data_IF_318523968835
#
_entry.id   IF_318523968835
#
_cell.length_a   1.000
_cell.length_b   1.000
_cell.length_c   1.000
_cell.angle_alpha   90.00
_cell.angle_beta   90.00
_cell.angle_gamma   90.00
#
_symmetry.space_group_name_H-M   'P 1'
#
loop_
_entity.id
_entity.type
_entity.pdbx_description
1 polymer ?
#
# COMPACT_ATOMS: atom_id res chain seq x y z
N UNK A 1 -7.14 -15.42 -28.46
CA UNK A 1 -7.50 -15.49 -27.67
C UNK A 1 -6.48 -14.97 -26.32
N UNK A 2 -6.55 -14.03 -26.22
CA UNK A 2 -5.23 -13.78 -25.30
C UNK A 2 -5.78 -13.99 -23.50
N UNK A 3 -5.72 -15.56 -23.25
CA UNK A 3 -6.00 -15.56 -21.70
C UNK A 3 -5.54 -14.66 -20.95
N UNK A 4 -6.02 -13.68 -20.03
CA UNK A 4 -5.58 -12.83 -19.25
C UNK A 4 -5.28 -13.67 -17.89
N UNK A 5 -3.99 -13.45 -17.17
CA UNK A 5 -3.92 -14.50 -16.39
C UNK A 5 -4.63 -13.98 -15.20
N UNK A 6 -5.05 -14.62 -13.98
CA UNK A 6 -5.85 -15.19 -12.66
C UNK A 6 -5.10 -14.09 -11.95
N UNK A 7 -5.84 -12.99 -11.66
CA UNK A 7 -5.51 -12.57 -10.61
C UNK A 7 -5.92 -12.39 -9.62
N UNK A 8 -5.87 -11.93 -7.59
CA UNK A 8 -6.36 -12.15 -6.46
C UNK A 8 -5.84 -10.78 -6.18
N UNK A 9 -6.59 -11.00 -4.87
CA UNK A 9 -6.62 -9.54 -4.27
C UNK A 9 -5.62 -9.88 -3.13
N UNK A 10 -4.39 -9.16 -2.86
CA UNK A 10 -3.46 -8.99 -1.84
C UNK A 10 -3.73 -7.65 -1.13
N UNK A 11 -3.99 -7.52 0.38
CA UNK A 11 -3.77 -6.54 1.56
C UNK A 11 -2.44 -6.52 2.00
N UNK A 12 -2.07 -5.31 2.09
CA UNK A 12 -0.70 -4.52 2.94
C UNK A 12 -1.09 -3.93 4.25
N UNK A 13 -1.01 -4.54 5.33
CA UNK A 13 -0.48 -3.55 6.70
C UNK A 13 0.59 -2.87 6.47
N UNK A 14 1.21 -2.28 6.13
CA UNK A 14 2.74 -1.41 6.50
C UNK A 14 2.67 -0.19 7.20
N UNK A 15 2.77 -0.57 8.90
CA UNK A 15 2.91 0.55 9.71
C UNK A 15 4.27 1.22 9.35
N UNK A 16 4.18 2.05 9.94
CA UNK A 16 5.57 3.34 9.86
C UNK A 16 6.51 2.96 10.84
N UNK A 17 7.75 2.72 11.28
CA UNK A 17 8.69 2.79 12.13
C UNK A 17 7.88 4.12 13.24
N UNK A 18 8.09 4.34 14.71
CA UNK A 18 7.70 4.67 15.39
C UNK A 18 8.04 6.28 15.80
N UNK A 19 9.59 6.33 15.03
CA UNK A 19 10.13 7.76 14.25
C UNK A 19 10.04 8.21 12.69
N UNK A 20 9.24 7.38 11.81
CA UNK A 20 9.58 7.44 10.25
C UNK A 20 8.86 8.56 10.14
N UNK A 21 8.00 9.05 10.49
CA UNK A 21 6.81 10.12 10.01
C UNK A 21 7.56 11.21 9.48
N UNK A 22 8.78 11.94 9.90
CA UNK A 22 9.93 12.81 8.88
C UNK A 22 10.77 12.20 7.80
N UNK A 23 10.75 11.04 7.88
CA UNK A 23 11.23 9.84 6.73
C UNK A 23 10.12 10.07 5.90
N UNK A 24 8.96 9.59 6.16
CA UNK A 24 7.65 9.78 5.19
C UNK A 24 7.67 11.08 4.81
N UNK A 25 7.58 11.70 5.18
CA UNK A 25 7.05 13.67 4.62
C UNK A 25 8.15 13.75 3.81
N UNK A 26 9.36 13.55 3.67
CA UNK A 26 10.13 13.84 3.09
C UNK A 26 10.42 13.27 1.38
N UNK A 27 9.98 11.75 1.83
CA UNK A 27 9.84 11.03 0.30
C UNK A 27 8.58 10.57 -0.23
N UNK A 28 7.34 11.26 0.60
CA UNK A 28 6.10 11.46 0.23
C UNK A 28 5.74 11.40 -1.18
N UNK A 29 6.17 12.53 -1.63
CA UNK A 29 6.06 12.91 -3.17
C UNK A 29 7.01 11.27 -4.48
N UNK A 30 7.60 11.06 -4.27
CA UNK A 30 8.19 9.62 -4.59
C UNK A 30 7.89 8.20 -4.79
N UNK A 31 6.88 8.27 -3.53
CA UNK A 31 6.49 7.34 -2.43
C UNK A 31 5.04 7.07 -3.99
N UNK A 32 4.47 8.27 -4.07
CA UNK A 32 3.63 8.67 -4.93
C UNK A 32 3.28 8.26 -6.34
N UNK A 33 4.69 8.82 -6.71
CA UNK A 33 5.21 8.87 -8.09
C UNK A 33 5.54 7.18 -8.20
N UNK A 34 6.02 7.03 -7.18
CA UNK A 34 6.76 5.00 -7.82
C UNK A 34 4.92 4.56 -8.07
N UNK A 35 4.10 4.83 -6.99
CA UNK A 35 2.70 4.04 -7.02
C UNK A 35 1.88 4.35 -7.92
N UNK A 36 2.03 5.59 -8.53
CA UNK A 36 1.12 5.89 -10.14
C UNK A 36 1.19 4.84 -10.92
N UNK A 37 2.07 4.13 -11.79
CA UNK A 37 2.14 3.13 -12.53
C UNK A 37 1.12 1.86 -12.24
N UNK A 38 1.12 1.15 -11.20
CA UNK A 38 -0.09 0.32 -10.13
C UNK A 38 -1.20 0.87 -10.24
N UNK A 39 -1.59 2.24 -9.96
CA UNK A 39 -2.91 2.93 -9.92
C UNK A 39 -3.49 3.11 -11.40
N UNK A 40 -2.94 3.01 -12.20
CA UNK A 40 -3.07 3.63 -13.70
C UNK A 40 -3.35 1.97 -14.51
N UNK A 41 -2.35 1.50 -14.24
CA UNK A 41 -3.12 -0.02 -14.66
C UNK A 41 -4.02 -0.68 -13.93
N UNK A 42 -4.49 -0.10 -12.76
CA UNK A 42 -5.93 -0.92 -11.43
C UNK A 42 -5.14 -1.92 -11.28
N UNK A 43 -3.67 -2.28 -11.13
CA UNK A 43 -2.77 -2.92 -10.07
C UNK A 43 -2.97 -2.98 -8.85
N UNK A 44 -3.00 -1.51 -8.66
CA UNK A 44 -3.29 -1.18 -6.91
C UNK A 44 -4.56 -0.64 -7.13
N UNK A 45 -5.57 -1.29 -5.82
CA UNK A 45 -7.14 -0.84 -6.31
C UNK A 45 -7.28 0.02 -5.20
N UNK A 46 -6.06 0.12 -4.29
CA UNK A 46 -6.81 1.07 -2.91
C UNK A 46 -5.49 1.08 -2.46
N UNK A 47 -5.11 2.41 -2.23
CA UNK A 47 -4.05 2.93 -1.29
C UNK A 47 -4.45 4.09 -0.25
N UNK A 48 -3.76 3.49 0.92
CA UNK A 48 -4.22 5.02 1.82
C UNK A 48 -3.02 5.12 3.12
N UNK A 49 -2.93 5.94 3.80
CA UNK A 49 -2.27 6.17 5.23
C UNK A 49 -3.07 6.10 6.25
N UNK A 50 -2.86 5.11 6.85
CA UNK A 50 -3.47 4.85 8.36
C UNK A 50 -3.28 5.94 9.38
N UNK A 51 -3.93 6.97 9.62
CA UNK A 51 -4.10 7.62 10.63
C UNK A 51 -4.69 8.12 11.78
N UNK A 52 -4.47 8.55 13.22
CA UNK A 52 -5.33 8.72 13.99
C UNK A 52 -6.35 9.55 13.87
N UNK A 53 -7.13 9.69 14.59
CA UNK A 53 -8.66 10.24 15.34
C UNK A 53 -8.50 11.77 14.94
N UNK A 54 -7.50 12.49 15.52
CA UNK A 54 -7.71 13.79 15.76
C UNK A 54 -6.98 13.77 14.29
N UNK A 55 -6.30 13.44 13.37
CA UNK A 55 -6.28 13.31 11.90
C UNK A 55 -7.69 13.84 11.18
N UNK A 56 -8.52 13.27 11.73
CA UNK A 56 -10.04 13.07 11.30
C UNK A 56 -10.71 14.50 10.64
N UNK A 57 -10.10 15.23 11.90
CA UNK A 57 -10.94 16.78 11.73
C UNK A 57 -10.46 17.59 11.09
N UNK A 58 -11.63 18.57 10.52
CA UNK A 58 -11.39 19.21 8.90
C UNK A 58 -10.32 20.23 9.39
N UNK A 59 -10.31 20.79 10.56
CA UNK A 59 -9.41 21.79 10.87
C UNK A 59 -8.36 21.64 10.48
N UNK A 60 -7.51 20.09 10.78
CA UNK A 60 -6.02 19.50 10.51
C UNK A 60 -5.49 19.17 9.50
N UNK A 61 -4.76 20.25 9.07
CA UNK A 61 -3.71 20.01 7.86
C UNK A 61 -3.35 18.82 7.71
N UNK A 62 -2.03 18.86 8.90
CA UNK A 62 -0.81 18.08 8.91
C UNK A 62 -1.60 16.84 9.74
N UNK A 63 -1.59 15.60 8.57
CA UNK A 63 -2.60 14.72 9.29
C UNK A 63 -0.95 13.77 9.76
N UNK A 64 -1.17 12.87 11.20
CA UNK A 64 0.13 12.40 11.90
C UNK A 64 -0.58 10.80 11.35
N UNK A 65 0.37 10.08 10.12
CA UNK A 65 0.31 9.20 9.15
C UNK A 65 1.37 8.11 10.34
N UNK A 66 0.70 6.82 10.51
CA UNK A 66 1.31 5.71 11.27
C UNK A 66 1.18 4.76 10.30
N UNK A 67 1.17 4.43 9.24
CA UNK A 67 1.33 3.43 8.32
C UNK A 67 0.77 3.65 6.94
N UNK A 68 0.55 2.68 6.38
CA UNK A 68 0.07 2.32 5.05
C UNK A 68 -0.96 1.49 5.01
N UNK A 69 -2.28 1.61 4.28
CA UNK A 69 -3.28 0.36 3.49
C UNK A 69 -3.02 0.18 2.08
N UNK A 70 -2.75 -0.79 1.73
CA UNK A 70 -3.42 -0.96 -0.22
C UNK A 70 -3.77 -2.22 -0.22
N UNK A 71 -4.10 -2.16 -1.33
CA UNK A 71 -4.64 -3.49 -1.82
C UNK A 71 -3.97 -3.59 -3.23
N UNK A 72 -3.85 -5.04 -3.50
CA UNK A 72 -3.06 -5.08 -4.85
C UNK A 72 -3.71 -6.30 -5.23
N UNK A 73 -3.93 -6.10 -7.09
CA UNK A 73 -4.37 -7.30 -7.99
C UNK A 73 -3.14 -7.80 -8.45
N UNK A 74 -2.93 -9.25 -8.21
CA UNK A 74 -1.28 -9.84 -8.61
C UNK A 74 -2.17 -11.24 -8.29
N UNK A 75 -1.01 -12.28 -9.50
CA UNK A 75 -1.11 -13.82 -9.76
C UNK A 75 -0.95 -14.34 -8.48
N UNK A 76 -0.04 -13.85 -7.37
CA UNK A 76 0.79 -14.03 -6.32
C UNK A 76 1.60 -13.40 -5.30
N UNK A 77 1.62 -13.96 -4.45
CA UNK A 77 2.40 -13.06 -2.96
C UNK A 77 3.25 -11.80 -3.28
N UNK A 78 4.27 -13.03 -3.72
CA UNK A 78 5.60 -12.51 -4.19
C UNK A 78 5.72 -11.40 -4.94
N UNK A 79 5.01 -10.73 -6.03
CA UNK A 79 4.90 -10.08 -6.84
C UNK A 79 4.31 -8.36 -6.49
N UNK A 80 3.48 -8.69 -5.49
CA UNK A 80 3.23 -7.41 -4.22
C UNK A 80 4.47 -7.11 -3.03
N UNK A 81 4.70 -8.59 -2.77
CA UNK A 81 6.50 -8.32 -1.99
C UNK A 81 7.46 -7.10 -2.85
N UNK A 82 7.76 -7.81 -3.83
CA UNK A 82 8.62 -7.04 -4.70
C UNK A 82 8.15 -5.45 -5.10
N UNK A 83 6.99 -5.40 -5.00
CA UNK A 83 6.40 -3.80 -5.46
C UNK A 83 6.46 -3.00 -4.13
N UNK A 84 6.53 -4.00 -2.97
CA UNK A 84 6.41 -3.46 -1.05
C UNK A 84 7.89 -3.02 -1.10
N UNK A 85 8.81 -4.00 -1.47
CA UNK A 85 10.68 -3.96 -0.66
C UNK A 85 11.12 -3.40 -1.86
N UNK A 86 10.54 -2.84 -3.19
CA UNK A 86 10.88 -1.96 -4.44
C UNK A 86 10.64 -0.26 -3.82
N UNK A 87 9.69 -0.47 -3.50
CA UNK A 87 9.07 1.19 -2.98
C UNK A 87 10.33 1.69 -2.16
N UNK A 88 10.17 3.33 -2.19
CA UNK A 88 11.20 4.68 -1.52
C UNK A 88 10.34 4.38 0.09
N UNK A 89 9.55 4.21 0.65
CA UNK A 89 8.82 3.83 1.84
C UNK A 89 9.71 2.49 2.91
N UNK A 90 9.97 1.69 1.91
CA UNK A 90 10.41 0.42 2.66
C UNK A 90 12.19 0.98 2.09
N UNK A 91 12.59 1.19 1.06
CA UNK A 91 14.55 1.51 1.25
C UNK A 91 14.49 2.53 2.01
N UNK A 92 14.02 3.52 2.22
CA UNK A 92 14.44 4.55 3.37
C UNK A 92 13.70 4.23 4.72
N UNK A 93 13.60 2.88 5.25
CA UNK A 93 13.06 3.27 6.56
C UNK A 93 12.11 3.50 7.13
N UNK A 94 10.93 3.97 5.98
CA UNK A 94 9.28 5.01 6.76
C UNK A 94 8.75 3.36 7.01
N UNK A 95 8.55 2.14 6.30
CA UNK A 95 7.82 1.10 6.87
C UNK A 95 8.56 0.14 8.34
N UNK A 96 8.16 -0.10 9.01
CA UNK A 96 8.09 -1.03 9.89
C UNK A 96 8.56 -2.64 9.04
N UNK A 97 9.91 -3.02 9.15
CA UNK A 97 9.96 -4.08 8.13
C UNK A 97 9.52 -5.26 8.62
N UNK A 98 9.46 -5.61 9.85
CA UNK A 98 9.40 -6.68 11.51
C UNK A 98 7.06 -6.54 11.05
N UNK A 99 7.10 -5.78 11.15
CA UNK A 99 5.40 -5.78 11.37
C UNK A 99 4.37 -5.25 10.34
N UNK A 100 5.28 -5.25 8.93
CA UNK A 100 4.64 -5.34 7.68
C UNK A 100 4.38 -6.27 7.64
N UNK A 101 2.65 -6.81 7.12
CA UNK A 101 1.79 -7.83 6.66
C UNK A 101 1.92 -7.86 5.39
N UNK A 102 1.81 -8.99 4.60
CA UNK A 102 0.89 -8.85 3.18
C UNK A 102 -0.23 -10.49 3.34
N UNK A 103 -0.91 -10.01 2.93
CA UNK A 103 -2.27 -11.21 3.25
C UNK A 103 -2.79 -11.13 1.98
N UNK A 104 -3.25 -12.64 1.60
CA UNK A 104 -4.31 -12.77 0.39
C UNK A 104 -5.86 -12.35 1.09
N UNK A 105 -6.54 -11.75 0.40
CA UNK A 105 -7.49 -10.84 1.09
C UNK A 105 -9.03 -11.26 -0.15
N UNK A 106 -9.91 -11.55 0.58
CA UNK A 106 -11.27 -11.90 0.08
C UNK A 106 -12.33 -10.74 0.23
N UNK A 107 -12.36 -10.33 -0.62
CA UNK A 107 -13.47 -9.03 -0.82
C UNK A 107 -14.73 -9.12 -0.80
N UNK A 108 -15.51 -9.07 0.38
CA UNK A 108 -16.97 -9.49 0.37
C UNK A 108 -17.93 -8.65 -0.88
N UNK A 109 -18.16 -9.35 -1.79
CA UNK A 109 -19.22 -9.04 -2.75
C UNK A 109 -18.55 -9.02 -4.13
N UNK A 110 -17.09 -9.29 -3.90
CA UNK A 110 -16.26 -9.48 -5.22
C UNK A 110 -15.74 -11.00 -5.86
N UNK A 111 -15.93 -11.45 -6.83
CA UNK A 111 -15.16 -12.41 -7.64
C UNK A 111 -14.04 -12.62 -7.02
N UNK A 112 -14.02 -13.61 -6.10
CA UNK A 112 -12.32 -14.35 -5.72
C UNK A 112 -10.99 -14.36 -7.15
N UNK A 113 -11.67 -14.76 -8.27
CA UNK A 113 -10.57 -14.50 -9.18
C UNK A 113 -11.08 -13.41 -10.04
N UNK A 114 -10.06 -12.76 -10.15
CA UNK A 114 -10.16 -11.09 -10.93
C UNK A 114 -9.76 -11.73 -12.45
N UNK A 115 -10.32 -11.68 -13.80
CA UNK A 115 -10.43 -11.80 -15.04
C UNK A 115 -9.67 -10.34 -15.66
#
# INVERSE_FOLDING_TARGET
>A
MSTQPIQYLFVVWAPDYPDGLPRRLEVRAKHLEGMKAHVESGGLVLGGAMVDEDSLLPSVTAKKMEGSVMIFKAARLEEVKSIIESDIYWTSNVWDKENLQIKPFLAAGQPTILQ
#
